data_IF_646712193121
#
_entry.id   IF_646712193121
#
_cell.length_a   1.000
_cell.length_b   1.000
_cell.length_c   1.000
_cell.angle_alpha   90.00
_cell.angle_beta   90.00
_cell.angle_gamma   90.00
#
_symmetry.space_group_name_H-M   'P 1'
#
loop_
_entity.id
_entity.type
_entity.pdbx_description
1 polymer ?
#
# COMPACT_ATOMS: atom_id res chain seq x y z
N UNK A 1 -33.93 33.34 16.65
CA UNK A 1 -33.23 33.39 15.44
C UNK A 1 -31.47 32.51 15.87
N UNK A 2 -31.57 33.17 17.25
CA UNK A 2 -29.98 32.56 17.81
C UNK A 2 -30.01 31.37 17.66
N UNK A 3 -31.45 30.13 17.83
CA UNK A 3 -31.10 28.76 17.78
C UNK A 3 -30.96 28.07 16.90
N UNK A 4 -31.26 28.60 15.44
CA UNK A 4 -30.27 28.01 13.90
C UNK A 4 -28.80 28.36 13.77
N UNK A 5 -28.74 29.30 14.34
CA UNK A 5 -27.09 29.67 14.07
C UNK A 5 -26.38 28.76 15.00
N UNK A 6 -26.80 28.37 16.19
CA UNK A 6 -26.50 27.59 17.18
C UNK A 6 -25.98 26.28 16.30
N UNK A 7 -26.88 25.84 16.21
CA UNK A 7 -27.38 24.43 15.58
C UNK A 7 -26.35 24.42 14.56
N UNK A 8 -26.09 25.26 13.60
CA UNK A 8 -25.06 25.49 12.37
C UNK A 8 -23.71 25.40 12.67
N UNK A 9 -23.56 26.32 13.57
CA UNK A 9 -22.18 26.40 13.90
C UNK A 9 -21.41 25.30 14.86
N UNK A 10 -22.32 23.95 15.50
CA UNK A 10 -22.34 22.70 15.97
C UNK A 10 -22.06 21.50 15.17
N UNK A 11 -22.51 21.52 14.22
CA UNK A 11 -22.23 20.86 12.48
C UNK A 11 -20.98 20.88 12.28
N UNK A 12 -21.06 22.39 11.70
CA UNK A 12 -19.61 22.73 11.31
C UNK A 12 -18.15 22.42 11.81
N UNK A 13 -18.55 22.34 13.40
CA UNK A 13 -17.36 22.13 14.30
C UNK A 13 -17.28 20.63 14.43
N UNK A 14 -18.32 19.66 14.34
CA UNK A 14 -18.15 18.34 13.93
C UNK A 14 -17.81 17.96 12.84
N UNK A 15 -17.90 18.20 12.03
CA UNK A 15 -17.21 17.99 10.31
C UNK A 15 -15.74 18.09 10.49
N UNK A 16 -15.21 19.49 10.79
CA UNK A 16 -13.71 19.92 10.83
C UNK A 16 -13.20 18.77 11.89
N UNK A 17 -13.60 18.55 13.16
CA UNK A 17 -13.33 17.45 13.75
C UNK A 17 -13.16 16.04 13.30
N UNK A 18 -13.77 15.22 13.18
CA UNK A 18 -13.85 14.58 11.60
C UNK A 18 -13.32 14.50 11.18
N UNK A 19 -12.59 15.77 10.04
CA UNK A 19 -12.10 15.67 8.81
C UNK A 19 -10.48 15.33 9.67
N UNK A 20 -10.32 16.35 10.60
CA UNK A 20 -9.13 16.37 11.10
C UNK A 20 -8.31 15.07 11.82
N UNK A 21 -9.54 14.33 12.70
CA UNK A 21 -8.90 12.90 12.60
C UNK A 21 -9.17 12.11 11.99
N UNK A 22 -9.63 12.09 10.72
CA UNK A 22 -9.07 10.93 9.74
C UNK A 22 -8.03 11.44 8.98
N UNK A 23 -7.81 12.53 8.79
CA UNK A 23 -6.77 13.05 8.45
C UNK A 23 -5.43 12.48 9.33
N UNK A 24 -5.24 12.50 10.51
CA UNK A 24 -4.39 12.31 11.60
C UNK A 24 -4.37 10.58 11.42
N UNK A 25 -5.40 9.71 11.54
CA UNK A 25 -5.54 8.84 11.60
C UNK A 25 -4.25 7.95 10.20
N UNK A 26 -5.16 8.41 8.93
CA UNK A 26 -4.07 8.18 8.12
C UNK A 26 -2.48 8.60 7.80
N UNK A 27 -2.09 9.71 8.57
CA UNK A 27 -0.62 9.87 8.35
C UNK A 27 -0.18 9.79 10.27
N UNK A 28 -0.56 9.20 10.70
CA UNK A 28 -0.38 8.76 12.03
C UNK A 28 0.28 7.31 12.60
N UNK A 29 0.24 6.84 11.34
CA UNK A 29 0.71 5.27 11.61
C UNK A 29 2.21 4.85 11.79
N UNK A 30 2.72 3.74 12.30
CA UNK A 30 4.07 3.28 12.66
C UNK A 30 5.04 3.94 11.37
N UNK A 31 6.28 4.69 12.02
CA UNK A 31 7.46 4.43 10.58
C UNK A 31 7.87 3.07 10.60
N UNK A 32 8.74 3.32 9.47
CA UNK A 32 9.15 1.96 8.70
C UNK A 32 10.22 1.40 9.57
N UNK A 33 10.66 2.31 10.57
CA UNK A 33 11.53 1.88 11.39
C UNK A 33 11.29 0.65 12.74
N UNK A 34 9.60 1.10 12.51
CA UNK A 34 8.61 0.13 13.80
C UNK A 34 7.94 -1.16 12.81
N UNK A 35 8.52 -1.08 11.48
CA UNK A 35 7.69 -1.90 10.80
C UNK A 35 8.74 -2.74 10.47
N UNK A 36 8.77 -4.12 10.41
CA UNK A 36 9.50 -5.25 10.26
C UNK A 36 9.22 -5.50 8.93
N UNK A 37 10.27 -6.40 7.99
CA UNK A 37 10.12 -6.74 6.75
C UNK A 37 9.41 -7.70 6.54
N UNK A 38 9.18 -8.67 7.85
CA UNK A 38 7.99 -9.77 7.17
C UNK A 38 6.55 -9.02 6.80
N UNK A 39 6.46 -7.77 8.03
CA UNK A 39 5.18 -7.22 7.98
C UNK A 39 4.62 -6.09 6.80
N UNK A 40 6.17 -5.60 6.27
CA UNK A 40 6.55 -5.06 5.00
C UNK A 40 5.66 -6.48 3.64
N UNK A 41 6.26 -7.52 3.69
CA UNK A 41 6.18 -7.89 2.86
C UNK A 41 4.32 -8.44 2.82
N UNK A 42 4.48 -8.87 3.89
CA UNK A 42 2.96 -8.93 4.57
C UNK A 42 1.75 -8.27 3.10
N UNK A 43 2.03 -7.26 3.76
CA UNK A 43 0.99 -5.58 3.54
C UNK A 43 1.31 -6.07 2.30
N UNK A 44 2.35 -5.54 1.52
CA UNK A 44 2.50 -5.81 0.19
C UNK A 44 1.70 -6.91 -0.90
N UNK A 45 2.23 -7.56 -0.18
CA UNK A 45 1.38 -9.28 -0.91
C UNK A 45 -0.06 -9.32 -0.76
N UNK A 46 -0.75 -8.94 0.31
CA UNK A 46 -1.94 -8.39 0.30
C UNK A 46 -2.51 -7.52 -0.88
N UNK A 47 -2.00 -5.98 -0.92
CA UNK A 47 -1.96 -5.41 -1.69
C UNK A 47 -2.14 -5.74 -3.08
N UNK A 48 -1.46 -6.34 -3.58
CA UNK A 48 -0.89 -7.17 -4.64
C UNK A 48 -2.21 -8.20 -5.26
N UNK A 49 -2.09 -9.17 -4.32
CA UNK A 49 -3.68 -9.98 -4.47
C UNK A 49 -4.79 -9.61 -4.97
N UNK A 50 -5.08 -8.54 -4.01
CA UNK A 50 -6.47 -7.83 -3.54
C UNK A 50 -6.84 -6.31 -4.97
N UNK A 51 -6.03 -5.91 -4.88
CA UNK A 51 -5.76 -4.73 -5.63
C UNK A 51 -5.16 -4.14 -6.95
N UNK A 52 -4.05 -5.42 -7.36
CA UNK A 52 -3.03 -5.11 -8.38
C UNK A 52 -2.97 -6.03 -9.48
N UNK A 53 -3.06 -7.23 -9.39
CA UNK A 53 -3.04 -8.66 -9.66
C UNK A 53 -4.83 -8.66 -10.38
N UNK A 54 -5.53 -8.08 -10.12
CA UNK A 54 -7.20 -8.52 -10.66
C UNK A 54 -7.29 -7.45 -11.53
N UNK A 55 -6.60 -6.12 -11.38
CA UNK A 55 -6.86 -5.24 -12.51
C UNK A 55 -5.60 -4.93 -13.33
N UNK A 56 -4.70 -5.29 -13.21
CA UNK A 56 -3.06 -5.13 -14.24
C UNK A 56 -3.53 -6.23 -15.25
N UNK A 57 -3.47 -6.05 -16.70
CA UNK A 57 -3.61 -6.79 -17.71
C UNK A 57 -2.49 -7.82 -17.69
N UNK A 58 -1.17 -7.47 -17.28
CA UNK A 58 0.11 -8.46 -17.31
C UNK A 58 0.06 -9.73 -16.42
N UNK A 59 -0.56 -9.64 -15.27
CA UNK A 59 -0.60 -10.45 -14.12
C UNK A 59 -2.29 -11.47 -14.64
N UNK A 60 -2.89 -10.95 -15.87
CA UNK A 60 -4.28 -11.85 -15.99
C UNK A 60 -3.39 -13.36 -16.21
N UNK A 61 -4.84 -14.26 -15.94
CA UNK A 61 -4.28 -15.90 -16.49
C UNK A 61 -4.06 -15.86 -18.09
N UNK A 62 -3.94 -15.19 -18.60
CA UNK A 62 -4.09 -15.54 -19.89
C UNK A 62 -2.61 -15.01 -20.27
N UNK A 63 -1.95 -13.77 -19.93
CA UNK A 63 -0.59 -13.45 -19.84
C UNK A 63 0.14 -14.27 -19.22
N UNK A 64 -0.09 -14.51 -17.97
CA UNK A 64 0.91 -15.32 -16.72
C UNK A 64 0.88 -16.60 -17.05
N UNK A 65 -0.22 -17.38 -17.47
CA UNK A 65 -0.54 -18.81 -17.84
C UNK A 65 -1.05 -19.65 -16.16
N UNK A 66 -1.65 -18.61 -15.14
CA UNK A 66 -1.81 -18.93 -14.13
C UNK A 66 -3.07 -17.84 -13.57
N UNK A 67 -4.36 -18.46 -12.41
CA UNK A 67 -4.92 -17.83 -11.89
C UNK A 67 -4.74 -17.70 -10.98
N UNK A 68 -3.40 -17.95 -10.36
CA UNK A 68 -2.91 -18.47 -8.89
C UNK A 68 -1.06 -17.91 -9.05
N UNK A 69 -0.79 -17.00 -9.63
CA UNK A 69 0.73 -16.64 -9.51
C UNK A 69 1.20 -16.83 -8.16
N UNK A 70 2.38 -17.11 -8.62
CA UNK A 70 3.25 -17.28 -6.93
C UNK A 70 3.90 -15.69 -7.12
N UNK A 71 3.86 -15.42 -5.95
CA UNK A 71 4.91 -14.10 -5.69
C UNK A 71 5.58 -13.97 -4.69
N UNK A 72 7.08 -13.68 -4.92
CA UNK A 72 8.45 -13.87 -4.01
C UNK A 72 8.96 -12.75 -3.91
N UNK A 73 9.42 -12.52 -2.58
CA UNK A 73 10.39 -11.47 -2.21
C UNK A 73 12.01 -11.58 -1.91
N UNK A 74 12.82 -10.81 -2.37
CA UNK A 74 14.02 -11.36 -2.48
C UNK A 74 14.66 -10.02 -1.24
N UNK A 75 15.07 -10.42 0.02
CA UNK A 75 15.28 -9.57 0.66
C UNK A 75 16.67 -9.00 0.51
N UNK A 76 17.10 -9.55 -0.03
CA UNK A 76 19.17 -9.43 -0.82
C UNK A 76 19.28 -8.37 -1.50
N UNK A 77 18.05 -8.43 -2.65
CA UNK A 77 17.72 -7.61 -4.07
C UNK A 77 17.42 -6.32 -3.55
N UNK A 78 16.77 -6.29 -1.68
CA UNK A 78 15.92 -4.98 -1.38
C UNK A 78 16.75 -4.16 -1.06
N UNK A 79 16.51 -2.83 -1.36
CA UNK A 79 17.93 -2.10 -0.88
C UNK A 79 17.44 -1.76 0.68
N UNK A 80 18.89 -1.01 1.22
CA UNK A 80 18.52 -1.28 2.67
C UNK A 80 17.79 -0.18 3.33
N UNK A 81 17.06 -0.23 4.05
CA UNK A 81 16.25 0.98 4.94
C UNK A 81 16.97 2.36 5.04
N UNK A 82 16.84 2.93 4.21
CA UNK A 82 17.59 4.62 4.72
C UNK A 82 16.73 5.71 5.00
N UNK A 83 15.43 5.37 4.69
CA UNK A 83 13.88 6.23 5.05
C UNK A 83 13.69 5.41 5.57
N UNK A 84 13.41 6.41 6.96
CA UNK A 84 12.37 5.83 7.84
C UNK A 84 10.67 5.58 7.70
N UNK A 85 10.25 6.31 6.50
CA UNK A 85 9.02 7.04 5.88
C UNK A 85 8.80 5.45 4.91
N UNK A 86 9.98 4.71 4.23
CA UNK A 86 9.44 3.92 2.84
C UNK A 86 10.35 2.76 3.42
N UNK A 87 9.30 1.43 2.68
CA UNK A 87 10.47 -0.10 2.26
C UNK A 87 10.48 0.27 0.66
N UNK A 88 11.66 -0.60 -0.06
CA UNK A 88 11.49 -0.46 -1.41
C UNK A 88 11.90 -1.80 -1.39
N UNK A 89 10.87 -2.75 -1.77
CA UNK A 89 10.88 -4.62 -1.59
C UNK A 89 10.60 -4.81 -3.38
N UNK A 90 11.58 -5.52 -3.40
CA UNK A 90 12.15 -6.52 -4.73
C UNK A 90 10.96 -7.86 -4.96
N UNK A 91 10.05 -7.59 -6.04
CA UNK A 91 8.93 -8.48 -5.58
C UNK A 91 9.26 -9.17 -6.94
N UNK A 92 8.61 -10.44 -7.53
CA UNK A 92 8.74 -11.38 -8.47
C UNK A 92 7.23 -11.53 -8.50
N UNK A 93 6.46 -11.62 -9.78
CA UNK A 93 5.30 -12.24 -10.07
C UNK A 93 4.91 -13.37 -11.46
N UNK A 94 4.95 -14.66 -10.60
CA UNK A 94 5.20 -15.29 -11.95
C UNK A 94 4.43 -16.76 -12.11
N UNK A 95 4.47 -16.75 -12.99
CA UNK A 95 3.21 -17.64 -14.13
C UNK A 95 4.05 -18.68 -14.84
N UNK A 96 3.53 -19.95 -15.46
CA UNK A 96 4.17 -20.38 -16.12
C UNK A 96 4.62 -19.89 -17.58
N UNK A 97 3.79 -19.01 -18.23
CA UNK A 97 4.08 -17.89 -19.20
C UNK A 97 5.17 -16.58 -19.25
N UNK A 98 5.07 -16.24 -18.10
CA UNK A 98 5.71 -15.43 -17.93
C UNK A 98 6.19 -14.83 -16.04
N UNK A 99 6.94 -14.40 -16.29
CA UNK A 99 7.34 -13.82 -14.67
C UNK A 99 7.75 -11.76 -14.78
N UNK A 100 7.28 -11.34 -13.88
CA UNK A 100 7.58 -9.82 -13.85
C UNK A 100 8.36 -9.30 -12.31
N UNK A 101 9.24 -8.85 -13.10
CA UNK A 101 9.70 -8.19 -11.70
C UNK A 101 9.78 -7.00 -11.35
N UNK A 102 9.59 -6.30 -10.05
CA UNK A 102 9.10 -4.98 -9.87
C UNK A 102 9.57 -4.78 -8.14
N UNK A 103 9.60 -3.47 -7.92
CA UNK A 103 9.91 -2.87 -6.61
C UNK A 103 8.45 -2.34 -6.21
N UNK A 104 8.45 -2.87 -4.97
CA UNK A 104 7.20 -1.60 -4.82
C UNK A 104 7.81 -1.23 -3.40
N UNK A 105 7.24 -0.02 -3.56
CA UNK A 105 8.00 0.93 -2.19
C UNK A 105 6.64 1.41 -1.70
N UNK A 106 6.70 0.73 -0.19
CA UNK A 106 5.53 0.73 0.68
C UNK A 106 5.57 2.00 1.61
N UNK A 107 4.72 2.57 1.72
CA UNK A 107 4.77 4.12 3.08
C UNK A 107 4.40 3.00 4.14
N UNK A 108 5.04 3.19 5.30
CA UNK A 108 4.13 2.70 6.71
C UNK A 108 3.76 3.95 7.08
N UNK A 109 3.28 4.64 6.84
CA UNK A 109 2.68 5.87 7.65
C UNK A 109 1.15 5.68 7.36
N UNK A 110 0.88 5.43 6.18
CA UNK A 110 -0.12 5.65 5.15
C UNK A 110 -0.50 4.30 4.26
N UNK A 111 -0.20 3.14 4.77
CA UNK A 111 0.04 2.19 4.25
C UNK A 111 -0.04 2.21 2.90
N UNK A 112 0.08 3.20 1.88
CA UNK A 112 0.16 3.34 0.34
C UNK A 112 1.24 2.02 0.21
N UNK A 113 0.98 2.33 -1.44
CA UNK A 113 1.98 1.08 -2.28
C UNK A 113 2.21 1.43 -3.25
N UNK A 114 3.06 1.94 -3.87
CA UNK A 114 3.15 2.13 -5.36
C UNK A 114 4.70 1.08 -6.13
N UNK A 115 4.44 0.75 -7.22
CA UNK A 115 5.34 0.25 -7.76
C UNK A 115 5.82 0.47 -9.33
N UNK A 116 7.13 0.28 -9.31
CA UNK A 116 7.63 0.43 -10.53
C UNK A 116 8.13 -0.80 -10.92
N UNK A 117 7.82 -0.99 -12.42
CA UNK A 117 8.75 -2.33 -13.39
C UNK A 117 10.19 -2.28 -13.35
N UNK A 118 10.54 -3.09 -13.23
CA UNK A 118 11.80 -3.92 -12.87
C UNK A 118 12.40 -3.96 -14.98
N UNK A 119 11.50 -4.54 -15.54
CA UNK A 119 11.36 -5.12 -16.44
C UNK A 119 11.64 -4.41 -17.80
#
# INVERSE_FOLDING_TARGET
MGWRTKTICCVAAAVIALAGYNYYLRHSGPSCLEVTYEQAVDHVKHDLLTHRIPRWTKFQPENLGTATPVIAFDKAASPTLSDPEFYNLAVTVSGPQKTHSLFAMYECKTGSVEYASKD
#
